data_IF_784014604917
#
_entry.id   IF_784014604917
#
_cell.length_a   1.000
_cell.length_b   1.000
_cell.length_c   1.000
_cell.angle_alpha   90.00
_cell.angle_beta   90.00
_cell.angle_gamma   90.00
#
_symmetry.space_group_name_H-M   'P 1'
#
loop_
_entity.id
_entity.type
_entity.pdbx_description
1 polymer ?
#
# COMPACT_ATOMS: atom_id res chain seq x y z
N UNK A 1 20.25 -79.61 16.94
CA UNK A 1 20.56 -78.27 16.12
C UNK A 1 19.30 -77.55 15.50
N UNK A 2 19.04 -76.27 15.77
CA UNK A 2 17.93 -75.72 15.41
C UNK A 2 17.35 -75.19 14.44
N UNK A 3 16.04 -74.63 14.10
CA UNK A 3 15.18 -74.12 13.25
C UNK A 3 15.54 -73.14 12.73
N UNK A 4 14.66 -72.37 11.44
CA UNK A 4 14.13 -71.73 11.31
C UNK A 4 12.97 -71.62 9.91
N UNK A 5 11.75 -71.75 10.78
CA UNK A 5 10.37 -71.97 9.95
C UNK A 5 10.52 -70.76 9.24
N UNK A 6 10.03 -70.68 7.97
CA UNK A 6 9.18 -68.94 6.99
C UNK A 6 7.80 -69.01 7.49
N UNK A 7 7.76 -67.98 8.14
CA UNK A 7 6.22 -67.63 8.65
C UNK A 7 5.70 -66.67 7.30
N UNK A 8 4.12 -67.53 6.49
CA UNK A 8 3.79 -66.69 5.97
C UNK A 8 2.58 -66.36 6.31
N UNK A 9 2.45 -65.23 6.33
CA UNK A 9 1.51 -64.41 7.17
C UNK A 9 0.39 -63.87 5.66
N UNK A 10 -0.90 -64.65 5.51
CA UNK A 10 -2.14 -64.50 4.88
C UNK A 10 -2.58 -62.75 5.09
N UNK A 11 -2.56 -62.41 4.31
CA UNK A 11 -3.62 -61.00 4.83
C UNK A 11 -4.91 -61.05 4.25
N UNK A 12 -5.47 -61.12 5.46
CA UNK A 12 -7.00 -61.25 5.53
C UNK A 12 -7.64 -59.94 5.19
N UNK A 13 -8.39 -59.86 4.16
CA UNK A 13 -9.56 -58.63 3.34
C UNK A 13 -10.23 -58.26 4.42
N UNK A 14 -10.22 -57.04 5.02
CA UNK A 14 -11.37 -56.24 5.39
C UNK A 14 -12.03 -55.45 4.05
N UNK A 15 -13.13 -55.57 4.24
CA UNK A 15 -14.27 -55.13 3.13
C UNK A 15 -14.82 -54.25 4.26
N UNK A 16 -14.20 -52.39 3.93
CA UNK A 16 -14.86 -51.76 4.44
C UNK A 16 -16.05 -51.04 3.88
N UNK A 17 -16.93 -51.00 4.44
CA UNK A 17 -18.80 -50.40 4.12
C UNK A 17 -18.33 -49.09 2.89
N UNK A 18 -18.73 -49.12 1.97
CA UNK A 18 -19.40 -47.77 1.31
C UNK A 18 -20.66 -47.16 2.06
N UNK A 19 -20.59 -45.70 2.64
CA UNK A 19 -21.41 -45.22 3.29
C UNK A 19 -21.24 -43.44 2.08
N UNK A 20 -22.56 -43.50 1.69
CA UNK A 20 -22.89 -42.62 0.95
C UNK A 20 -23.02 -40.89 1.86
N UNK A 21 -22.56 -40.29 2.08
CA UNK A 21 -22.68 -38.87 2.03
C UNK A 21 -22.43 -38.19 1.16
N UNK A 22 -23.76 -37.34 0.27
CA UNK A 22 -23.80 -36.30 0.22
C UNK A 22 -23.41 -34.93 0.41
N UNK A 23 -23.88 -34.45 -0.75
CA UNK A 23 -23.81 -33.00 -1.25
C UNK A 23 -24.29 -32.07 -0.09
N UNK A 24 -23.14 -31.63 0.93
CA UNK A 24 -23.10 -30.16 1.82
C UNK A 24 -22.56 -29.20 0.99
N UNK A 25 -22.93 -28.59 0.35
CA UNK A 25 -22.63 -27.12 0.11
C UNK A 25 -22.07 -26.44 1.72
N UNK A 26 -20.66 -26.38 0.77
CA UNK A 26 -19.80 -25.39 1.68
C UNK A 26 -20.34 -24.01 2.47
N UNK A 27 -20.51 -23.49 3.56
CA UNK A 27 -20.83 -21.90 4.02
C UNK A 27 -19.90 -21.09 3.73
N UNK A 28 -20.05 -19.73 2.73
CA UNK A 28 -19.01 -18.87 2.76
C UNK A 28 -18.68 -18.23 3.85
N UNK A 29 -17.40 -17.97 3.80
CA UNK A 29 -16.60 -17.48 5.25
C UNK A 29 -17.39 -15.81 5.33
N UNK A 30 -18.58 -15.62 5.75
CA UNK A 30 -18.69 -14.20 5.91
C UNK A 30 -17.66 -14.09 7.54
N UNK A 31 -17.05 -13.08 7.47
CA UNK A 31 -16.14 -12.37 8.26
C UNK A 31 -17.75 -12.09 9.45
N UNK A 32 -17.60 -12.77 10.75
CA UNK A 32 -18.15 -12.29 12.00
C UNK A 32 -18.29 -10.45 12.21
N UNK A 33 -19.41 -10.33 12.24
CA UNK A 33 -19.82 -8.79 12.64
C UNK A 33 -20.34 -9.09 14.28
N UNK A 34 -19.13 -7.84 14.77
CA UNK A 34 -19.33 -7.71 16.77
C UNK A 34 -19.06 -8.75 17.87
N UNK A 35 -18.02 -7.75 18.08
CA UNK A 35 -17.11 -8.44 19.42
C UNK A 35 -17.30 -6.09 19.56
N UNK A 36 -18.16 -6.53 20.80
CA UNK A 36 -18.25 -5.62 21.59
C UNK A 36 -17.27 -5.59 22.90
N UNK A 37 -15.96 -4.79 22.57
CA UNK A 37 -14.51 -5.46 23.64
C UNK A 37 -14.54 -3.80 24.08
N UNK A 38 -15.43 -3.49 25.46
CA UNK A 38 -14.76 -1.97 25.64
C UNK A 38 -13.33 -2.28 26.30
N UNK A 39 -11.92 -1.50 25.15
CA UNK A 39 -10.65 -1.04 25.58
C UNK A 39 -10.69 0.37 25.89
N UNK A 40 -9.90 0.94 26.59
CA UNK A 40 -9.94 2.49 26.71
C UNK A 40 -9.20 3.01 25.31
N UNK A 41 -10.50 4.18 25.45
CA UNK A 41 -10.53 4.54 23.91
C UNK A 41 -8.72 5.35 23.54
N UNK A 42 -8.31 4.33 22.48
CA UNK A 42 -6.75 5.77 21.97
C UNK A 42 -7.26 6.68 21.93
N UNK A 43 -6.32 8.07 22.35
CA UNK A 43 -6.59 9.28 22.36
C UNK A 43 -7.22 9.48 20.65
N UNK A 44 -8.17 10.86 20.75
CA UNK A 44 -7.97 10.85 19.66
C UNK A 44 -6.72 11.35 18.65
N UNK A 45 -7.23 10.34 17.49
CA UNK A 45 -6.01 10.98 16.90
C UNK A 45 -6.28 12.32 16.01
N UNK A 46 -5.46 13.21 15.47
CA UNK A 46 -6.18 14.22 15.10
C UNK A 46 -6.23 14.15 13.51
N UNK A 47 -8.10 14.20 13.01
CA UNK A 47 -8.21 14.06 12.08
C UNK A 47 -7.51 14.73 10.78
N UNK A 48 -6.60 14.07 10.11
CA UNK A 48 -6.03 15.05 9.19
C UNK A 48 -6.89 15.98 7.88
N UNK A 49 -6.83 17.03 7.63
CA UNK A 49 -7.50 18.12 7.01
C UNK A 49 -6.54 18.50 5.74
N UNK A 50 -7.71 18.67 4.66
CA UNK A 50 -6.71 19.14 3.70
C UNK A 50 -7.47 20.09 3.33
N UNK A 51 -7.11 21.54 3.86
CA UNK A 51 -7.64 23.06 3.27
C UNK A 51 -6.68 23.68 4.03
N UNK A 52 -5.74 24.54 2.73
CA UNK A 52 -5.74 25.82 3.72
C UNK A 52 -4.79 26.84 2.22
N UNK A 53 -3.54 27.77 2.46
CA UNK A 53 -3.00 28.97 1.80
C UNK A 53 -2.17 28.12 0.83
N UNK A 54 -1.95 26.76 1.06
CA UNK A 54 -0.79 26.26 -0.53
C UNK A 54 0.81 27.16 0.34
N UNK A 55 0.76 27.28 1.10
CA UNK A 55 2.35 27.85 1.66
C UNK A 55 3.68 27.05 1.94
N UNK A 56 5.22 27.18 1.93
CA UNK A 56 5.64 25.98 2.21
C UNK A 56 5.70 25.22 3.69
N UNK A 57 5.38 26.09 4.35
CA UNK A 57 5.01 25.94 6.33
C UNK A 57 4.03 24.65 6.00
N UNK A 58 2.91 24.81 5.49
CA UNK A 58 1.52 24.40 5.71
C UNK A 58 2.16 23.08 4.49
N UNK A 59 2.88 22.90 3.01
CA UNK A 59 3.32 21.65 2.56
C UNK A 59 3.95 20.76 3.89
N UNK A 60 5.02 21.38 4.49
CA UNK A 60 6.20 20.70 5.91
C UNK A 60 4.80 19.91 6.50
N UNK A 61 3.55 20.87 7.17
CA UNK A 61 2.66 20.31 8.25
C UNK A 61 1.95 19.31 7.49
N UNK A 62 1.10 19.08 6.38
CA UNK A 62 0.27 18.31 5.44
C UNK A 62 1.62 17.11 4.98
N UNK A 63 2.85 17.47 4.56
CA UNK A 63 3.98 15.98 4.22
C UNK A 63 3.72 15.43 5.69
N UNK A 64 4.44 16.30 7.10
CA UNK A 64 4.13 15.41 8.29
C UNK A 64 3.00 14.99 8.92
N UNK A 65 1.44 14.90 8.64
CA UNK A 65 0.61 14.92 8.79
C UNK A 65 0.21 13.58 7.58
N UNK A 66 0.36 13.77 6.41
CA UNK A 66 0.57 12.84 5.46
C UNK A 66 1.58 11.30 5.69
N UNK A 67 2.60 11.48 6.51
CA UNK A 67 2.72 10.48 6.80
C UNK A 67 2.69 9.95 8.26
N UNK A 68 2.25 10.62 8.92
CA UNK A 68 1.73 10.27 10.59
C UNK A 68 0.37 9.39 10.10
N UNK A 69 -0.37 9.82 9.22
CA UNK A 69 -1.80 9.05 8.33
C UNK A 69 -1.46 7.66 7.93
N UNK A 70 0.01 7.59 7.54
CA UNK A 70 -0.23 6.50 6.67
C UNK A 70 0.28 5.35 7.44
N UNK A 71 1.27 5.63 8.41
CA UNK A 71 1.55 5.22 9.49
C UNK A 71 0.54 4.18 10.25
N UNK A 72 -0.40 5.80 10.73
CA UNK A 72 -1.48 4.97 11.52
C UNK A 72 -2.36 4.32 11.00
N UNK A 73 -2.33 4.46 9.26
CA UNK A 73 -3.50 3.20 8.42
C UNK A 73 -2.76 1.80 8.48
N UNK A 74 -1.54 1.70 8.21
CA UNK A 74 -1.03 0.38 7.71
C UNK A 74 -0.62 -0.22 8.91
N UNK A 75 -0.54 0.47 10.50
CA UNK A 75 -0.78 0.29 11.57
C UNK A 75 -1.27 -0.79 11.80
N UNK A 76 -2.45 -0.32 11.88
CA UNK A 76 -4.00 -0.84 11.90
C UNK A 76 -3.96 -1.68 10.89
N UNK A 77 -3.86 -2.25 9.47
CA UNK A 77 -3.82 -3.26 8.44
C UNK A 77 -2.52 -4.53 9.01
N UNK A 78 -1.89 -4.08 9.25
CA UNK A 78 -0.78 -5.29 9.80
C UNK A 78 -1.41 -5.95 11.54
N UNK A 79 -1.53 -4.80 12.16
CA UNK A 79 -2.35 -5.40 13.98
C UNK A 79 -3.55 -6.49 13.34
N UNK A 80 -4.44 -5.88 12.48
CA UNK A 80 -5.18 -6.62 11.99
C UNK A 80 -5.13 -8.57 11.25
N UNK A 81 -3.90 -8.65 10.84
CA UNK A 81 -3.75 -9.26 10.11
C UNK A 81 -2.59 -10.26 11.15
N UNK A 82 -2.23 -9.65 12.03
CA UNK A 82 -1.75 -10.57 13.22
C UNK A 82 -0.16 -10.16 13.25
N UNK A 83 0.31 -9.55 12.54
CA UNK A 83 1.68 -8.86 12.16
C UNK A 83 2.39 -7.51 12.40
N UNK A 84 3.43 -7.50 13.49
CA UNK A 84 3.64 -6.06 13.67
C UNK A 84 4.45 -5.07 12.63
N UNK A 85 3.88 -3.87 12.48
CA UNK A 85 3.96 -3.20 11.32
C UNK A 85 5.37 -2.72 12.18
N UNK A 86 6.46 -2.41 11.01
CA UNK A 86 7.45 -1.60 10.94
C UNK A 86 7.20 -0.19 10.22
N UNK A 87 7.44 0.68 10.64
CA UNK A 87 7.36 2.39 10.05
C UNK A 87 9.08 2.12 8.92
N UNK A 88 8.69 3.46 8.36
CA UNK A 88 9.84 3.82 7.42
C UNK A 88 10.67 4.26 8.81
N UNK A 89 12.31 4.18 7.96
CA UNK A 89 13.06 4.58 9.14
C UNK A 89 13.05 6.32 9.39
N UNK A 90 12.95 6.70 8.14
CA UNK A 90 12.60 8.33 8.05
C UNK A 90 12.17 8.67 7.09
N UNK A 91 11.20 10.08 6.55
CA UNK A 91 11.22 10.64 5.43
C UNK A 91 11.96 12.00 5.37
N UNK A 92 12.76 12.02 3.72
CA UNK A 92 14.02 13.01 4.00
C UNK A 92 13.79 13.89 2.50
N UNK A 93 13.32 15.30 3.03
CA UNK A 93 13.41 16.23 1.65
C UNK A 93 14.52 16.15 1.63
N UNK A 94 14.89 16.32 -0.11
CA UNK A 94 16.37 17.03 -0.90
C UNK A 94 16.09 17.62 -1.93
N UNK A 95 17.14 18.50 -2.27
CA UNK A 95 16.83 19.60 -3.18
C UNK A 95 17.81 20.02 -4.48
N UNK A 96 18.97 18.81 -4.42
CA UNK A 96 19.57 18.56 -5.75
C UNK A 96 20.14 17.32 -5.44
N UNK A 97 20.41 16.80 -7.45
CA UNK A 97 20.89 15.11 -7.43
C UNK A 97 22.00 14.85 -6.59
N UNK A 98 22.11 14.06 -5.62
CA UNK A 98 23.26 13.61 -5.19
C UNK A 98 23.56 13.85 -3.86
N UNK A 99 22.24 14.88 -3.36
CA UNK A 99 22.42 15.27 -2.05
C UNK A 99 21.70 13.45 -1.17
N UNK A 100 20.91 13.13 -1.74
CA UNK A 100 20.57 11.57 -1.42
C UNK A 100 21.04 10.69 -2.30
N UNK A 101 21.28 9.22 -1.50
CA UNK A 101 21.15 8.11 -2.78
C UNK A 101 20.31 7.06 -2.22
N UNK A 102 20.08 6.29 -3.42
CA UNK A 102 19.60 4.92 -2.53
C UNK A 102 20.98 3.71 -2.82
N UNK A 103 21.26 3.33 -1.94
CA UNK A 103 21.96 2.77 -1.80
C UNK A 103 23.59 3.25 -2.37
N UNK A 104 24.18 3.09 -4.08
CA UNK A 104 25.06 3.36 -4.56
C UNK A 104 24.30 4.41 -5.45
N UNK A 105 22.99 4.51 -5.49
CA UNK A 105 22.78 5.40 -6.74
C UNK A 105 21.64 6.69 -6.46
N UNK A 106 22.77 7.92 -6.85
CA UNK A 106 21.96 8.99 -6.46
C UNK A 106 20.49 8.71 -6.93
N UNK A 107 19.22 9.81 -6.24
CA UNK A 107 18.10 10.10 -6.47
C UNK A 107 18.05 11.11 -7.16
N UNK A 108 17.27 11.09 -8.50
CA UNK A 108 17.40 12.43 -9.34
C UNK A 108 16.22 13.21 -8.85
N UNK A 109 16.55 14.36 -9.68
CA UNK A 109 15.53 15.39 -9.15
C UNK A 109 14.34 15.57 -9.80
N UNK A 110 13.10 16.18 -9.48
CA UNK A 110 11.87 15.92 -9.43
C UNK A 110 11.18 14.74 -8.94
N UNK A 111 11.68 14.18 -8.29
CA UNK A 111 11.56 12.68 -7.75
C UNK A 111 10.88 12.22 -6.53
N UNK A 112 10.08 11.65 -5.82
CA UNK A 112 9.45 10.50 -5.02
C UNK A 112 10.26 9.19 -5.12
N UNK A 113 10.80 8.62 -4.07
CA UNK A 113 11.21 7.20 -4.03
C UNK A 113 11.00 6.75 -2.34
N UNK A 114 10.82 5.58 -2.32
CA UNK A 114 11.00 4.58 -1.74
C UNK A 114 12.38 4.02 -1.76
N UNK A 115 13.40 4.26 -0.99
CA UNK A 115 14.68 3.52 -0.71
C UNK A 115 14.57 2.49 0.19
N UNK A 116 14.50 1.30 -0.66
CA UNK A 116 14.92 -0.26 0.28
C UNK A 116 16.15 -0.18 1.07
N UNK A 117 17.14 -0.37 0.08
CA UNK A 117 18.71 -0.08 1.00
C UNK A 117 18.59 0.43 2.14
N UNK A 118 17.68 1.46 2.26
CA UNK A 118 17.96 2.34 3.67
C UNK A 118 16.83 2.14 4.42
N UNK A 119 15.93 1.79 3.60
CA UNK A 119 14.23 2.13 4.54
C UNK A 119 14.31 3.20 4.71
N UNK A 120 13.89 4.18 3.68
CA UNK A 120 13.49 6.04 3.82
C UNK A 120 12.60 6.32 2.57
N UNK A 121 12.22 7.06 2.89
CA UNK A 121 11.47 7.69 1.74
C UNK A 121 12.39 8.67 1.46
N UNK A 122 12.31 9.63 0.11
CA UNK A 122 12.87 10.42 -0.25
C UNK A 122 12.11 11.42 -0.80
N UNK A 123 11.96 12.61 -1.17
CA UNK A 123 11.62 13.56 -2.40
C UNK A 123 12.07 14.62 -2.53
N UNK A 124 12.43 15.12 -3.92
CA UNK A 124 12.92 16.90 -4.19
C UNK A 124 11.48 17.54 -3.80
N UNK A 125 12.03 18.71 -2.28
CA UNK A 125 11.30 19.36 -2.10
C UNK A 125 10.52 20.56 -2.62
N UNK A 126 11.72 21.20 -3.57
CA UNK A 126 11.61 22.33 -4.68
C UNK A 126 9.68 21.71 -5.82
N UNK A 127 10.39 20.52 -6.11
CA UNK A 127 9.31 20.26 -7.14
C UNK A 127 7.39 19.50 -6.12
N UNK A 128 8.43 19.20 -5.11
CA UNK A 128 7.08 18.45 -4.53
C UNK A 128 6.22 19.72 -3.77
N UNK A 129 7.01 21.12 -3.29
CA UNK A 129 6.27 22.30 -2.88
C UNK A 129 5.48 22.76 -4.30
N UNK A 130 5.86 22.59 -5.18
CA UNK A 130 5.98 23.38 -6.76
C UNK A 130 4.15 22.77 -7.36
N UNK A 131 4.53 21.03 -7.00
CA UNK A 131 3.24 20.71 -7.30
C UNK A 131 1.68 20.70 -6.34
N UNK A 132 2.33 21.10 -5.48
CA UNK A 132 1.37 21.49 -3.75
C UNK A 132 0.79 22.61 -4.28
N UNK A 133 1.61 23.21 -4.61
CA UNK A 133 0.70 24.76 -5.05
C UNK A 133 0.37 24.69 -6.38
N UNK A 134 0.68 24.22 -6.92
CA UNK A 134 0.00 23.71 -8.58
C UNK A 134 -1.30 22.86 -8.73
N UNK A 135 -1.73 21.74 -7.70
CA UNK A 135 -2.38 20.86 -7.64
C UNK A 135 -3.04 20.94 -6.84
N UNK A 136 -2.77 21.32 -5.90
CA UNK A 136 -3.06 21.50 -4.63
C UNK A 136 -2.74 21.04 -3.34
N UNK A 137 -3.61 20.41 -1.67
CA UNK A 137 -3.17 19.81 -1.00
C UNK A 137 -3.24 18.64 -0.87
N UNK A 138 -4.22 18.14 -1.55
CA UNK A 138 -4.64 16.71 -1.07
C UNK A 138 -3.15 15.55 -1.79
N UNK A 139 -2.86 16.69 -2.63
CA UNK A 139 -1.55 15.82 -3.75
C UNK A 139 -0.26 15.79 -2.62
N UNK A 140 0.16 15.62 -1.66
CA UNK A 140 1.26 15.28 -1.19
C UNK A 140 0.72 13.93 -0.28
N UNK A 141 -0.35 14.11 0.44
CA UNK A 141 -1.12 12.68 0.91
C UNK A 141 -1.06 11.66 -0.31
N UNK A 142 -0.97 11.83 -1.56
CA UNK A 142 -1.15 10.85 -2.62
C UNK A 142 0.40 10.62 -2.59
N UNK A 143 1.28 11.45 -2.74
CA UNK A 143 2.70 11.10 -3.22
C UNK A 143 3.41 10.59 -2.15
N UNK A 144 3.05 10.67 -0.80
CA UNK A 144 3.29 10.31 0.52
C UNK A 144 3.03 8.81 0.63
N UNK A 145 1.79 8.70 0.25
CA UNK A 145 0.64 7.62 0.51
C UNK A 145 1.68 5.98 -0.69
N UNK A 146 1.92 6.63 -1.59
CA UNK A 146 2.64 6.04 -2.61
C UNK A 146 3.77 5.54 -2.31
N UNK A 147 4.86 6.32 -1.90
CA UNK A 147 6.25 5.80 -1.60
C UNK A 147 6.46 4.90 -0.65
N UNK A 148 4.74 5.05 0.49
CA UNK A 148 4.78 4.36 1.74
C UNK A 148 3.82 2.71 0.95
N UNK A 149 3.37 2.86 0.27
CA UNK A 149 3.16 1.40 -0.60
C UNK A 149 4.29 0.66 -0.92
N UNK A 150 5.25 1.12 -1.48
CA UNK A 150 6.29 0.88 -2.37
C UNK A 150 7.01 -0.12 -0.57
N UNK A 151 7.10 0.80 0.24
CA UNK A 151 7.65 0.18 1.77
C UNK A 151 6.95 -0.92 2.36
N UNK A 152 5.47 -0.41 1.89
CA UNK A 152 4.48 -2.23 2.45
C UNK A 152 4.79 -3.16 1.43
N UNK A 153 4.81 -2.85 0.34
CA UNK A 153 5.18 -4.11 -0.80
C UNK A 153 6.33 -4.95 -0.41
N UNK A 154 7.50 -3.48 0.09
CA UNK A 154 8.74 -4.55 1.06
C UNK A 154 8.99 -5.23 1.61
N UNK A 155 7.74 -4.68 2.87
CA UNK A 155 7.62 -5.46 4.08
C UNK A 155 6.78 -6.93 3.44
N UNK A 156 5.95 -6.74 2.27
CA UNK A 156 5.03 -8.05 2.41
C UNK A 156 5.70 -8.83 1.12
N UNK A 157 7.21 -8.62 0.86
CA UNK A 157 7.87 -9.91 0.22
C UNK A 157 7.39 -9.77 -1.61
N UNK A 158 6.65 -8.52 -1.56
CA UNK A 158 5.82 -8.55 -3.18
C UNK A 158 6.83 -8.37 -4.24
N UNK A 159 6.81 -9.46 -5.24
CA UNK A 159 7.99 -9.09 -6.34
C UNK A 159 6.86 -9.28 -7.49
N UNK A 160 6.77 -8.42 -8.55
CA UNK A 160 6.16 -8.27 -9.68
C UNK A 160 7.51 -8.51 -10.75
N UNK A 161 6.72 -9.25 -12.26
CA UNK A 161 8.41 -9.17 -13.44
C UNK A 161 7.78 -7.71 -13.46
N UNK A 162 6.95 -6.85 -13.74
CA UNK A 162 7.70 -5.50 -14.11
C UNK A 162 7.29 -4.58 -13.50
N UNK A 163 7.96 -3.32 -13.83
CA UNK A 163 8.13 -1.82 -12.79
C UNK A 163 6.29 -1.60 -12.84
N UNK A 164 6.18 -1.62 -14.03
CA UNK A 164 4.28 -0.73 -14.01
C UNK A 164 3.77 -1.83 -13.26
N UNK A 165 4.19 -3.28 -13.04
CA UNK A 165 2.87 -3.84 -12.13
C UNK A 165 2.96 -3.39 -10.34
N UNK A 166 4.19 -3.45 -10.04
CA UNK A 166 4.59 -2.74 -8.97
C UNK A 166 4.09 -1.04 -8.69
N UNK A 167 4.21 -0.30 -9.78
CA UNK A 167 3.76 0.81 -9.74
C UNK A 167 2.10 0.98 -9.59
N UNK A 168 1.59 0.67 -10.46
CA UNK A 168 0.22 0.03 -10.44
C UNK A 168 -0.53 -0.13 -8.93
N UNK A 169 0.75 -1.70 -8.45
CA UNK A 169 -0.04 -1.56 -7.13
C UNK A 169 -0.48 -1.22 -6.03
N UNK A 170 1.33 -0.31 -6.12
CA UNK A 170 1.27 1.10 -5.37
C UNK A 170 0.62 2.15 -5.40
N UNK A 171 -0.23 2.53 -6.50
CA UNK A 171 -1.01 3.85 -6.70
C UNK A 171 -2.70 3.26 -6.25
N UNK A 172 -2.70 1.92 -6.45
CA UNK A 172 -3.97 0.72 -5.81
C UNK A 172 -3.99 1.07 -4.44
N UNK A 173 -2.85 0.62 -3.83
CA UNK A 173 -2.65 0.88 -2.01
C UNK A 173 -2.56 2.45 -1.67
N UNK A 174 -2.20 2.99 -2.32
CA UNK A 174 -2.49 4.89 -1.78
C UNK A 174 -3.88 5.38 -1.84
N UNK A 175 -4.34 4.34 -2.75
CA UNK A 175 -5.77 4.72 -3.17
C UNK A 175 -6.89 4.24 -1.59
N UNK A 176 -6.49 2.86 -1.83
CA UNK A 176 -6.93 2.27 -0.72
C UNK A 176 -6.75 2.57 0.74
N UNK A 177 -5.45 3.37 1.03
CA UNK A 177 -5.10 3.87 2.51
C UNK A 177 -5.98 5.18 2.72
N UNK A 178 -5.95 6.22 1.34
CA UNK A 178 -6.57 7.63 1.49
C UNK A 178 -8.13 7.23 1.83
N UNK A 179 -8.89 6.12 0.51
CA UNK A 179 -10.43 5.92 0.84
C UNK A 179 -10.70 5.49 2.10
N UNK A 180 -9.83 4.29 3.10
CA UNK A 180 -10.26 3.83 3.84
C UNK A 180 -9.70 5.22 5.24
N UNK A 181 -8.50 5.75 5.15
CA UNK A 181 -9.04 7.25 5.95
C UNK A 181 -9.82 8.16 6.08
N UNK A 182 -10.38 7.83 4.70
CA UNK A 182 -11.91 9.02 4.80
C UNK A 182 -13.27 8.49 5.20
N UNK A 183 -13.13 7.34 5.21
CA UNK A 183 -14.31 6.14 5.55
C UNK A 183 -13.78 6.02 7.35
N UNK A 184 -12.73 6.32 7.91
CA UNK A 184 -12.56 6.18 8.90
C UNK A 184 -12.82 7.52 9.55
N UNK A 185 -13.14 8.42 9.05
CA UNK A 185 -12.48 10.22 9.78
C UNK A 185 -11.75 10.25 10.03
N UNK A 186 -10.61 9.43 9.35
CA UNK A 186 -9.41 9.82 9.89
C UNK A 186 -8.37 10.99 8.95
N UNK A 187 -9.14 11.05 7.95
CA UNK A 187 -8.90 11.96 6.78
C UNK A 187 -10.21 12.80 6.14
N UNK A 188 -10.66 14.06 6.05
CA UNK A 188 -11.45 14.80 5.64
C UNK A 188 -11.00 15.36 4.54
N UNK A 189 -11.68 15.20 3.47
CA UNK A 189 -11.20 15.92 2.56
C UNK A 189 -12.21 16.94 1.87
N UNK A 190 -12.14 18.03 1.86
CA UNK A 190 -12.66 19.50 0.65
C UNK A 190 -13.22 18.78 -0.14
N UNK A 191 -13.95 19.80 -0.80
CA UNK A 191 -14.64 19.83 -2.17
C UNK A 191 -13.55 20.71 -3.30
N UNK A 192 -13.41 19.06 -4.02
CA UNK A 192 -11.83 19.49 -4.90
C UNK A 192 -10.61 18.84 -4.95
N UNK A 193 -10.34 17.74 -3.23
CA UNK A 193 -9.32 16.96 -3.33
C UNK A 193 -9.44 15.74 -4.37
N UNK A 194 -10.75 15.49 -4.47
CA UNK A 194 -11.13 14.24 -5.02
C UNK A 194 -10.38 14.73 -6.48
N UNK A 195 -10.15 15.85 -7.33
CA UNK A 195 -10.28 16.22 -8.19
C UNK A 195 -8.71 16.45 -8.12
N UNK A 196 -8.17 16.76 -7.44
CA UNK A 196 -6.31 17.31 -6.84
C UNK A 196 -5.86 15.53 -7.12
N UNK A 197 -6.53 14.57 -6.63
CA UNK A 197 -5.77 13.37 -6.65
C UNK A 197 -5.71 13.22 -8.35
N UNK A 198 -6.55 13.47 -8.75
CA UNK A 198 -6.37 12.62 -10.38
C UNK A 198 -5.73 14.20 -10.98
N UNK A 199 -5.29 15.41 -10.77
CA UNK A 199 -4.43 16.28 -11.42
C UNK A 199 -2.97 15.93 -10.64
N UNK A 200 -3.05 14.90 -9.56
CA UNK A 200 -1.80 14.41 -9.24
C UNK A 200 -0.86 13.57 -10.11
N UNK A 201 -2.11 12.51 -10.21
CA UNK A 201 -1.89 11.07 -11.28
C UNK A 201 -1.44 11.78 -12.34
N UNK A 202 -2.09 12.78 -12.96
CA UNK A 202 -1.60 13.39 -14.69
C UNK A 202 -0.58 13.84 -14.22
N UNK A 203 0.22 14.39 -12.98
CA UNK A 203 1.79 15.45 -13.13
C UNK A 203 2.76 14.10 -13.07
N UNK A 204 2.65 13.03 -12.09
CA UNK A 204 3.26 11.92 -12.11
C UNK A 204 3.25 10.54 -13.19
N UNK A 205 2.44 10.56 -14.43
CA UNK A 205 2.41 9.34 -14.67
C UNK A 205 3.10 9.66 -16.40
N UNK A 206 3.15 8.62 -16.76
CA UNK A 206 4.39 8.15 -17.96
C UNK A 206 3.65 9.05 -19.10
N UNK A 207 4.68 10.00 -19.76
CA UNK A 207 4.55 10.56 -21.25
C UNK A 207 4.34 9.24 -22.40
N UNK A 208 3.04 9.71 -23.39
CA UNK A 208 2.74 9.06 -24.24
C UNK A 208 4.13 8.34 -25.55
N UNK A 209 3.80 7.06 -24.78
CA UNK A 209 4.79 5.90 -25.57
C UNK A 209 5.98 5.87 -25.12
N UNK A 210 6.05 5.73 -24.13
CA UNK A 210 6.90 5.32 -22.50
C UNK A 210 6.56 3.52 -22.98
N UNK A 211 7.86 2.81 -22.89
CA UNK A 211 7.26 1.27 -23.18
C UNK A 211 7.31 0.67 -21.88
N UNK A 212 6.01 -0.08 -21.75
CA UNK A 212 5.60 -0.72 -20.45
C UNK A 212 6.59 -1.44 -19.32
N UNK A 213 7.65 -2.44 -21.06
CA UNK A 213 8.30 -2.80 -19.69
C UNK A 213 9.39 -2.07 -19.14
N UNK A 214 9.78 -1.12 -19.27
CA UNK A 214 10.95 -0.57 -19.64
C UNK A 214 10.59 -0.37 -17.31
N UNK A 215 12.29 -0.20 -17.42
CA UNK A 215 12.28 -0.29 -15.77
C UNK A 215 12.03 1.30 -14.90
N UNK A 216 11.65 2.08 -15.75
CA UNK A 216 11.27 3.30 -15.40
C UNK A 216 9.89 3.90 -15.66
N UNK A 217 9.38 2.77 -15.77
CA UNK A 217 7.63 3.02 -16.52
C UNK A 217 7.15 2.80 -15.46
N UNK A 218 5.95 3.94 -14.85
CA UNK A 218 5.12 4.14 -13.98
C UNK A 218 3.81 3.49 -14.82
N UNK A 219 3.50 3.61 -16.04
CA UNK A 219 2.20 3.54 -16.33
C UNK A 219 1.45 4.99 -16.91
N UNK A 220 0.79 4.41 -17.87
CA UNK A 220 -0.07 5.77 -18.60
C UNK A 220 -1.41 6.11 -17.54
N UNK A 221 -1.26 7.48 -17.55
CA UNK A 221 -2.15 8.16 -16.53
C UNK A 221 -3.11 7.68 -16.36
N UNK A 222 -3.90 7.05 -17.53
CA UNK A 222 -5.59 6.64 -17.27
C UNK A 222 -5.25 4.85 -16.47
N UNK A 223 -3.91 4.24 -16.31
CA UNK A 223 -3.95 2.61 -15.59
C UNK A 223 -3.75 3.33 -14.36
N UNK A 224 -3.06 4.24 -13.75
CA UNK A 224 -2.56 4.52 -13.00
C UNK A 224 -4.22 5.83 -11.83
N UNK A 225 -4.42 6.35 -12.94
CA UNK A 225 -5.65 6.77 -12.02
C UNK A 225 -6.78 5.13 -11.92
N UNK A 226 -6.92 4.44 -12.91
CA UNK A 226 -7.48 3.59 -12.48
C UNK A 226 -7.44 2.75 -11.46
N UNK A 227 -5.89 2.49 -11.50
CA UNK A 227 -5.72 1.38 -9.94
C UNK A 227 -6.07 2.31 -8.56
N UNK A 228 -5.44 3.66 -8.70
CA UNK A 228 -5.77 4.46 -7.68
C UNK A 228 -7.18 4.46 -7.83
N UNK A 229 -8.17 4.51 -8.10
CA UNK A 229 -9.40 4.52 -7.44
C UNK A 229 -10.25 3.81 -7.73
N UNK A 230 -9.71 2.03 -8.15
CA UNK A 230 -9.89 1.24 -7.76
C UNK A 230 -9.81 0.60 -6.30
N UNK A 231 -8.85 0.89 -5.84
CA UNK A 231 -7.90 0.97 -4.61
C UNK A 231 -9.03 2.07 -3.32
N UNK A 232 -9.16 3.08 -3.80
CA UNK A 232 -9.85 4.22 -3.10
C UNK A 232 -11.39 3.78 -2.96
N UNK A 233 -11.91 3.10 -3.29
CA UNK A 233 -13.52 2.73 -3.72
C UNK A 233 -13.14 1.59 -2.70
N UNK A 234 -12.58 0.78 -3.28
CA UNK A 234 -12.27 -0.85 -2.91
C UNK A 234 -11.74 -1.02 -2.25
N UNK A 235 -10.79 0.02 -1.38
CA UNK A 235 -9.88 -0.96 -0.20
C UNK A 235 -8.71 -1.53 -0.81
N UNK A 236 -7.90 -1.87 0.14
CA UNK A 236 -6.98 -3.36 -0.38
C UNK A 236 -7.67 -4.42 -1.13
N UNK A 237 -8.55 -4.96 -0.93
CA UNK A 237 -8.85 -6.05 -1.59
C UNK A 237 -9.07 -5.76 -3.27
N UNK A 238 -9.38 -5.17 -3.23
CA UNK A 238 -8.98 -4.09 -5.38
C UNK A 238 -7.72 -4.47 -5.55
N UNK A 239 -6.58 -4.28 -4.66
CA UNK A 239 -5.02 -4.53 -5.10
C UNK A 239 -4.55 -5.35 -4.99
N UNK A 240 -5.09 -6.65 -5.26
CA UNK A 240 -4.46 -7.85 -5.70
C UNK A 240 -3.33 -8.47 -4.66
N UNK A 241 -3.37 -8.01 -3.66
CA UNK A 241 -2.42 -8.63 -2.40
C UNK A 241 -1.97 -9.87 -2.33
N UNK A 242 -2.69 -10.82 -3.49
CA UNK A 242 -2.33 -12.30 -2.75
C UNK A 242 -1.61 -12.88 -3.76
#
# INVERSE_FOLDING_TARGET
MPARHRTRWTVALVAAAVLTLGCGALPDPTLPEDVTSTAPAPAATPTAKVDGTKTVEEFEEDAGDAVSLAETYWSAVFEASGVTFGPVRAVRPYRDTGDLACGREPIPADNAVYCPAGDFIAYDADWAVTAFRRIGDAFVFYLLGHEYAHAVQARLGVEHRYAIDHELQADCMAGAYLGDSVRRDLLSLADGDLDEFRRGLLAVGDPEGQPWFAPESHGTVAQRTDAFFSGYDGSLKACRLS
#
